data_IF_911647362721
#
_entry.id   IF_911647362721
#
_cell.length_a   1.000
_cell.length_b   1.000
_cell.length_c   1.000
_cell.angle_alpha   90.00
_cell.angle_beta   90.00
_cell.angle_gamma   90.00
#
_symmetry.space_group_name_H-M   'P 1'
#
loop_
_entity.id
_entity.type
_entity.pdbx_description
1 polymer ?
#
# COMPACT_ATOMS: atom_id res chain seq x y z
N UNK A 1 4.71 18.82 9.76
CA UNK A 1 4.72 17.43 8.61
C UNK A 1 4.54 16.30 9.70
N UNK A 2 3.02 15.61 9.36
CA UNK A 2 3.05 14.13 9.78
C UNK A 2 3.82 13.18 9.41
N UNK A 3 3.56 12.62 10.88
CA UNK A 3 4.26 11.44 10.68
C UNK A 3 4.36 10.54 9.88
N UNK A 4 5.29 9.48 9.16
CA UNK A 4 4.81 8.47 8.48
C UNK A 4 4.44 7.56 9.33
N UNK A 5 3.83 6.16 8.84
CA UNK A 5 3.40 4.77 9.67
C UNK A 5 4.99 3.99 9.82
N UNK A 6 5.94 4.14 9.24
CA UNK A 6 6.93 3.45 9.75
C UNK A 6 7.30 4.18 11.08
N UNK A 7 7.45 5.71 11.32
CA UNK A 7 7.75 6.46 12.26
C UNK A 7 6.92 6.32 13.59
N UNK A 8 5.28 6.17 13.25
CA UNK A 8 5.04 5.65 14.73
C UNK A 8 4.55 4.75 14.95
N UNK A 9 5.37 3.50 14.07
CA UNK A 9 5.17 2.40 14.64
C UNK A 9 6.61 1.85 15.38
N UNK A 10 7.83 2.47 14.52
CA UNK A 10 8.73 2.72 15.28
C UNK A 10 8.55 3.68 17.10
N UNK A 11 8.19 4.70 16.64
CA UNK A 11 7.48 5.14 17.70
C UNK A 11 6.82 4.29 18.79
N UNK A 12 6.14 4.02 18.05
CA UNK A 12 5.12 2.91 19.47
C UNK A 12 5.95 1.73 20.51
N UNK A 13 6.75 0.85 19.35
CA UNK A 13 7.98 -0.06 19.82
C UNK A 13 8.63 0.61 21.07
N UNK A 14 9.50 2.14 20.66
CA UNK A 14 10.04 2.87 21.54
C UNK A 14 9.31 2.75 22.66
N UNK A 15 8.16 3.34 23.15
CA UNK A 15 7.33 3.48 24.01
C UNK A 15 6.85 2.44 24.89
N UNK A 16 6.85 1.48 24.41
CA UNK A 16 7.13 -0.11 24.79
C UNK A 16 8.23 -0.26 25.76
N UNK A 17 9.13 0.01 24.81
CA UNK A 17 10.52 -0.64 25.08
C UNK A 17 10.57 -0.30 26.75
N UNK A 18 10.37 1.57 26.53
CA UNK A 18 10.21 1.99 28.01
C UNK A 18 9.24 2.05 28.97
N UNK A 19 8.13 1.32 28.65
CA UNK A 19 7.18 0.60 29.72
C UNK A 19 7.64 -0.40 30.40
N UNK A 20 8.06 -1.38 29.47
CA UNK A 20 8.81 -2.53 30.36
C UNK A 20 10.17 -1.88 31.55
N UNK A 21 10.70 -0.96 31.36
CA UNK A 21 11.68 -0.67 31.97
C UNK A 21 11.28 -0.15 33.53
N UNK A 22 9.79 -0.16 33.12
CA UNK A 22 9.17 0.78 34.01
C UNK A 22 8.79 -0.15 35.65
N UNK A 23 9.41 0.12 36.73
CA UNK A 23 8.30 -0.81 37.57
C UNK A 23 7.53 -0.40 38.31
N UNK A 24 6.45 0.79 38.16
CA UNK A 24 4.93 0.73 38.55
C UNK A 24 4.28 -0.21 37.38
N UNK A 25 4.63 -0.28 35.61
CA UNK A 25 4.16 -1.00 34.65
C UNK A 25 4.30 -2.47 34.91
N UNK A 26 5.31 -3.21 35.44
CA UNK A 26 5.67 -4.58 36.05
C UNK A 26 4.37 -5.27 35.75
N UNK A 27 3.33 -5.02 36.44
CA UNK A 27 1.83 -5.87 36.71
C UNK A 27 1.47 -5.81 34.96
N UNK A 28 1.68 -4.89 34.41
CA UNK A 28 1.03 -4.81 32.28
C UNK A 28 2.17 -5.49 31.53
N UNK A 29 2.80 -6.39 32.01
CA UNK A 29 4.06 -6.85 31.70
C UNK A 29 3.65 -7.76 30.20
N UNK A 30 2.41 -8.45 30.35
CA UNK A 30 1.54 -9.39 29.18
C UNK A 30 0.65 -8.42 28.46
N UNK A 31 0.83 -7.34 29.02
CA UNK A 31 -0.42 -6.18 28.19
C UNK A 31 0.80 -6.01 26.63
N UNK A 32 1.94 -5.44 27.24
CA UNK A 32 3.25 -4.76 26.53
C UNK A 32 3.65 -6.12 25.42
N UNK A 33 4.11 -7.61 26.01
CA UNK A 33 4.04 -8.73 25.11
C UNK A 33 3.07 -8.53 24.37
N UNK A 34 1.85 -8.74 24.46
CA UNK A 34 0.58 -8.59 23.37
C UNK A 34 0.75 -7.50 22.42
N UNK A 35 1.10 -6.12 22.71
CA UNK A 35 1.10 -4.82 22.16
C UNK A 35 2.39 -5.19 21.09
N UNK A 36 3.44 -5.64 21.27
CA UNK A 36 4.84 -5.63 20.50
C UNK A 36 4.21 -6.95 19.64
N UNK A 37 3.56 -8.00 20.03
CA UNK A 37 3.26 -9.10 19.14
C UNK A 37 2.03 -8.28 17.86
N UNK A 38 1.76 -7.40 18.63
CA UNK A 38 0.07 -6.54 17.12
C UNK A 38 1.23 -6.07 16.60
N UNK A 39 1.66 -4.91 17.09
CA UNK A 39 2.95 -4.07 16.44
C UNK A 39 3.58 -5.07 15.59
N UNK A 40 4.35 -6.05 16.02
CA UNK A 40 5.49 -6.69 14.71
C UNK A 40 3.93 -7.11 13.95
N UNK A 41 2.95 -7.96 13.81
CA UNK A 41 2.08 -8.27 13.44
C UNK A 41 1.35 -7.38 11.79
N UNK A 42 1.33 -5.74 12.73
CA UNK A 42 1.01 -4.75 12.13
C UNK A 42 1.97 -4.30 10.58
N UNK A 43 3.13 -4.00 11.51
CA UNK A 43 4.54 -4.02 10.44
C UNK A 43 4.47 -4.93 9.63
N UNK A 44 4.83 -6.39 9.64
CA UNK A 44 4.76 -7.59 8.68
C UNK A 44 3.70 -7.40 7.52
N UNK A 45 2.25 -7.29 7.99
CA UNK A 45 1.24 -6.75 6.75
C UNK A 45 1.91 -5.21 5.85
N UNK A 46 1.94 -4.66 6.71
CA UNK A 46 2.39 -2.97 6.20
C UNK A 46 3.31 -3.07 5.40
N UNK A 47 4.77 -3.53 5.58
CA UNK A 47 6.12 -4.21 4.65
C UNK A 47 6.04 -3.69 3.08
N UNK A 48 4.87 -4.81 2.93
CA UNK A 48 4.78 -5.07 1.35
C UNK A 48 3.79 -3.82 0.92
N UNK A 49 2.68 -3.25 1.66
CA UNK A 49 2.23 -2.74 1.18
C UNK A 49 2.36 -0.91 -0.27
N UNK A 50 3.25 -0.94 0.53
CA UNK A 50 4.40 0.89 0.02
C UNK A 50 4.91 0.34 -1.43
N UNK A 51 5.73 -1.16 -1.55
CA UNK A 51 6.36 -1.27 -2.68
C UNK A 51 5.58 -2.07 -3.62
N UNK A 52 3.84 -2.81 -3.11
CA UNK A 52 3.38 -2.71 -4.23
C UNK A 52 2.48 -2.10 -4.82
N UNK A 53 2.39 -0.95 -3.89
CA UNK A 53 0.80 0.58 -4.53
C UNK A 53 2.10 1.16 -5.46
N UNK A 54 3.41 1.17 -5.01
CA UNK A 54 4.51 1.99 -6.01
C UNK A 54 4.46 1.43 -7.23
N UNK A 55 4.46 0.33 -7.25
CA UNK A 55 4.74 -0.51 -8.83
C UNK A 55 3.66 -1.02 -9.55
N UNK A 56 2.18 -1.03 -8.75
CA UNK A 56 0.83 -0.59 -9.23
C UNK A 56 0.25 0.56 -9.83
N UNK A 57 1.03 1.72 -9.18
CA UNK A 57 0.19 3.19 -9.56
C UNK A 57 1.33 3.44 -10.69
N UNK A 58 2.83 2.78 -11.21
CA UNK A 58 3.54 3.17 -12.51
C UNK A 58 2.47 1.96 -13.13
N UNK A 59 2.64 1.03 -12.90
CA UNK A 59 1.85 -0.21 -14.06
C UNK A 59 0.59 0.55 -14.34
N UNK A 60 -0.17 0.75 -13.67
CA UNK A 60 -1.72 1.71 -14.30
C UNK A 60 -1.46 2.63 -14.58
N UNK A 61 -0.25 3.84 -14.75
CA UNK A 61 -0.23 4.81 -14.86
C UNK A 61 0.09 4.87 -16.65
N UNK A 62 1.52 3.23 -16.81
CA UNK A 62 1.44 3.01 -17.91
C UNK A 62 1.08 2.86 -19.09
N UNK A 63 -0.62 1.25 -18.07
CA UNK A 63 -1.77 1.00 -19.29
C UNK A 63 -2.41 2.26 -19.71
N UNK A 64 -3.16 3.84 -18.87
CA UNK A 64 -3.13 4.76 -18.75
C UNK A 64 -3.35 5.69 -20.12
N UNK A 65 -1.76 5.57 -19.88
CA UNK A 65 -0.63 6.54 -21.29
C UNK A 65 -0.66 7.76 -20.43
N UNK A 66 -0.75 7.24 -18.44
CA UNK A 66 -0.47 8.64 -17.98
C UNK A 66 0.47 9.12 -17.58
N UNK A 67 0.99 10.47 -18.19
CA UNK A 67 3.11 10.78 -17.88
C UNK A 67 2.90 11.79 -16.50
N UNK A 68 1.84 11.68 -15.84
CA UNK A 68 2.13 12.21 -14.56
C UNK A 68 3.37 12.05 -13.57
N UNK A 69 3.73 12.96 -12.83
CA UNK A 69 4.87 12.71 -12.19
C UNK A 69 4.19 11.36 -11.31
N UNK A 70 5.13 10.12 -11.15
CA UNK A 70 4.80 9.50 -10.09
C UNK A 70 4.90 9.73 -8.69
N UNK A 71 4.43 8.87 -7.64
CA UNK A 71 3.85 9.19 -6.45
C UNK A 71 5.60 9.28 -5.80
N UNK A 72 5.87 9.94 -4.82
CA UNK A 72 7.28 9.65 -4.32
C UNK A 72 6.67 8.85 -2.96
N UNK A 73 7.83 8.09 -2.36
CA UNK A 73 7.47 7.21 -0.97
C UNK A 73 7.44 8.47 -0.22
N UNK A 74 8.05 9.52 -0.04
CA UNK A 74 8.07 10.66 0.92
C UNK A 74 6.41 11.31 0.72
N UNK A 75 5.64 11.09 -0.32
CA UNK A 75 3.93 11.80 -0.19
C UNK A 75 3.29 11.36 0.65
N UNK A 76 3.70 10.00 1.44
CA UNK A 76 2.90 9.18 2.45
C UNK A 76 2.00 8.13 1.84
N UNK A 77 1.57 7.20 2.82
CA UNK A 77 0.64 6.11 1.92
C UNK A 77 -0.36 6.62 1.65
N UNK A 78 -1.10 7.01 2.48
CA UNK A 78 -3.15 7.48 2.48
C UNK A 78 -2.26 8.28 0.59
N UNK A 79 -1.88 9.28 0.44
CA UNK A 79 -1.73 10.28 -0.75
C UNK A 79 -1.34 8.80 -2.16
N UNK A 80 -0.62 7.97 -1.99
CA UNK A 80 -0.52 6.88 -2.82
C UNK A 80 -1.28 6.13 -2.96
N UNK A 81 -1.93 5.86 -2.02
CA UNK A 81 -3.14 4.50 -1.76
C UNK A 81 -4.61 5.53 -2.87
N UNK A 82 -4.73 6.41 -2.23
CA UNK A 82 -5.62 7.57 -2.87
C UNK A 82 -5.57 7.46 -4.71
N UNK A 83 -4.03 7.73 -4.91
CA UNK A 83 -3.64 7.98 -6.45
C UNK A 83 -3.87 6.54 -7.41
N UNK A 84 -3.90 5.51 -6.21
CA UNK A 84 -3.90 3.97 -7.12
C UNK A 84 -5.67 3.66 -7.21
N UNK A 85 -6.44 4.41 -6.21
CA UNK A 85 -7.99 4.33 -6.51
C UNK A 85 -8.56 4.87 -7.56
N UNK A 86 -7.79 6.37 -8.24
CA UNK A 86 -8.07 7.39 -8.72
C UNK A 86 -7.59 6.21 -10.13
N UNK A 87 -6.42 5.71 -10.42
CA UNK A 87 -5.76 5.22 -11.24
C UNK A 87 -6.48 3.66 -12.01
N UNK A 88 -7.48 3.53 -10.84
CA UNK A 88 -8.02 2.16 -10.86
C UNK A 88 -9.43 2.13 -11.71
N UNK A 89 -9.90 3.50 -11.04
CA UNK A 89 -11.24 4.20 -11.34
C UNK A 89 -11.06 4.52 -12.92
N UNK A 90 -10.15 5.01 -13.09
CA UNK A 90 -9.46 5.80 -15.01
C UNK A 90 -9.73 3.99 -15.52
N UNK A 91 -8.76 3.34 -15.63
CA UNK A 91 -8.75 2.07 -15.99
C UNK A 91 -9.79 1.58 -16.04
N UNK A 92 -10.94 1.37 -15.23
CA UNK A 92 -12.31 0.59 -15.40
C UNK A 92 -13.02 1.09 -16.14
N UNK A 93 -13.10 2.80 -15.92
CA UNK A 93 -13.70 3.82 -17.48
C UNK A 93 -13.04 3.35 -18.66
N UNK A 94 -11.64 3.35 -18.80
CA UNK A 94 -10.90 3.02 -19.97
C UNK A 94 -11.80 1.63 -20.94
N UNK A 95 -11.46 0.58 -19.68
CA UNK A 95 -12.10 -0.79 -20.17
C UNK A 95 -13.63 -0.60 -20.93
N UNK A 96 -14.70 0.28 -20.45
CA UNK A 96 -16.02 0.25 -20.64
C UNK A 96 -16.30 1.11 -21.96
N UNK A 97 -15.01 2.19 -22.36
CA UNK A 97 -15.19 2.64 -23.54
C UNK A 97 -14.00 1.81 -24.92
N UNK A 98 -13.65 1.28 -24.54
CA UNK A 98 -12.52 -0.11 -25.46
C UNK A 98 -13.68 -0.66 -26.53
N UNK A 99 -13.67 -0.70 -27.84
CA UNK A 99 -14.20 -1.22 -29.16
C UNK A 99 -13.78 -2.51 -29.22
N UNK A 100 -13.60 -3.33 -30.32
CA UNK A 100 -13.76 -4.55 -31.12
C UNK A 100 -12.68 -4.23 -31.80
N UNK A 101 -12.06 -3.48 -32.76
CA UNK A 101 -10.63 -3.05 -32.92
C UNK A 101 -9.45 -3.80 -32.67
N UNK A 102 -8.48 -4.59 -33.05
CA UNK A 102 -7.63 -5.03 -32.93
C UNK A 102 -6.68 -4.64 -32.13
N UNK A 103 -6.52 -3.08 -32.17
CA UNK A 103 -5.16 -2.43 -31.42
C UNK A 103 -6.54 -2.08 -29.69
N UNK A 104 -7.25 -2.67 -29.65
CA UNK A 104 -8.30 -2.06 -28.63
C UNK A 104 -8.39 -3.60 -27.82
N UNK A 105 -8.65 -4.68 -28.42
CA UNK A 105 -8.70 -5.93 -28.09
C UNK A 105 -7.42 -6.20 -27.29
N UNK A 106 -6.01 -6.23 -28.01
CA UNK A 106 -4.76 -5.95 -27.76
C UNK A 106 -4.37 -5.01 -26.06
N UNK A 107 -5.04 -4.32 -26.36
CA UNK A 107 -5.13 -3.30 -24.85
C UNK A 107 -6.14 -3.89 -23.95
N UNK A 108 -7.25 -4.38 -24.52
CA UNK A 108 -7.76 -5.18 -23.42
C UNK A 108 -6.97 -6.34 -23.27
N UNK A 109 -6.83 -7.34 -23.61
CA UNK A 109 -5.56 -8.29 -22.90
C UNK A 109 -4.63 -8.08 -22.00
N UNK A 110 -4.11 -6.97 -22.62
CA UNK A 110 -2.91 -6.20 -21.66
C UNK A 110 -3.29 -6.01 -20.56
N UNK A 111 -4.95 -5.16 -20.19
CA UNK A 111 -5.18 -4.71 -19.16
C UNK A 111 -5.83 -5.85 -18.24
N UNK A 112 -5.86 -7.07 -19.13
CA UNK A 112 -6.44 -8.10 -18.05
C UNK A 112 -5.63 -9.23 -17.23
N UNK A 113 -4.54 -9.11 -18.55
CA UNK A 113 -3.71 -9.66 -17.52
C UNK A 113 -2.50 -9.69 -16.94
N UNK A 114 -2.75 -8.07 -16.36
CA UNK A 114 -2.22 -7.18 -15.61
C UNK A 114 -3.27 -7.02 -14.01
N UNK A 115 -4.63 -7.19 -14.73
CA UNK A 115 -5.66 -7.19 -13.24
C UNK A 115 -5.55 -8.61 -12.50
N UNK A 116 -4.92 -9.98 -13.78
CA UNK A 116 -5.33 -11.24 -13.11
C UNK A 116 -3.52 -11.34 -12.10
N UNK A 117 -2.52 -10.75 -12.45
CA UNK A 117 -1.77 -10.32 -11.95
C UNK A 117 -1.53 -9.84 -10.04
N UNK A 118 -2.19 -8.37 -10.47
CA UNK A 118 -2.61 -7.95 -9.43
C UNK A 118 -3.32 -8.35 -8.29
N UNK A 119 -4.31 -9.02 -9.36
CA UNK A 119 -5.11 -10.06 -7.74
C UNK A 119 -4.40 -10.88 -6.95
N UNK A 120 -3.12 -11.62 -7.76
CA UNK A 120 -1.97 -12.75 -7.50
C UNK A 120 -1.19 -12.12 -6.42
N UNK A 121 -1.23 -10.62 -6.60
CA UNK A 121 -0.01 -10.29 -6.03
C UNK A 121 -0.40 -9.09 -4.82
N UNK A 122 -1.48 -8.70 -4.55
CA UNK A 122 -1.87 -7.92 -3.72
C UNK A 122 -1.89 -8.03 -2.18
N UNK A 123 -1.04 -7.56 -1.32
CA UNK A 123 -1.04 -7.99 -0.23
C UNK A 123 -2.16 -7.91 1.00
N UNK A 124 -3.27 -7.01 0.44
CA UNK A 124 -4.68 -7.28 1.24
C UNK A 124 -5.17 -8.18 1.13
#
# INVERSE_FOLDING_TARGET
MRPTIDEQLSGADRLLALAETETELAAAGELITNARRLLKRVRTSWEPTLPFLLEDNARLSELLGDDSEPASPASGLQVIADRNESLRENLSRLISTLGEDPSEVRRRTEIGSYSQWRAATDPT
#
